data_IF_084605897557
#
_entry.id   IF_084605897557
#
_cell.length_a   1.000
_cell.length_b   1.000
_cell.length_c   1.000
_cell.angle_alpha   90.00
_cell.angle_beta   90.00
_cell.angle_gamma   90.00
#
_symmetry.space_group_name_H-M   'P 1'
#
loop_
_entity.id
_entity.type
_entity.pdbx_description
1 polymer ?
#
# COMPACT_ATOMS: atom_id res chain seq x y z
N UNK A 1 24.43 5.99 3.50
CA UNK A 1 23.96 5.73 3.41
C UNK A 1 22.40 6.03 4.63
N UNK A 2 21.54 6.62 4.60
CA UNK A 2 20.91 7.40 5.20
C UNK A 2 20.28 6.88 6.64
N UNK A 3 20.52 7.13 7.32
CA UNK A 3 19.81 6.01 8.31
C UNK A 3 19.11 6.98 9.77
N UNK A 4 18.04 6.27 10.35
CA UNK A 4 17.73 7.52 11.68
C UNK A 4 18.13 6.96 13.02
N UNK A 5 18.34 8.14 13.56
CA UNK A 5 18.27 7.31 15.47
C UNK A 5 17.00 7.90 16.34
N UNK A 6 16.79 6.85 16.94
CA UNK A 6 15.56 6.87 17.34
C UNK A 6 16.01 7.10 19.43
N UNK A 7 16.13 7.86 20.14
CA UNK A 7 16.09 7.63 21.19
C UNK A 7 14.88 7.73 22.07
N UNK A 8 14.58 6.14 22.40
CA UNK A 8 13.61 5.55 22.83
C UNK A 8 13.26 5.99 24.56
N UNK A 9 11.88 5.96 24.80
CA UNK A 9 11.18 5.68 25.71
C UNK A 9 10.21 7.30 26.23
N UNK A 10 10.11 8.17 25.10
CA UNK A 10 9.34 9.14 24.93
C UNK A 10 7.73 8.55 24.69
N UNK A 11 6.78 8.96 25.44
CA UNK A 11 5.21 9.03 25.46
C UNK A 11 5.15 9.83 24.15
N UNK A 12 4.59 9.44 23.32
CA UNK A 12 4.12 9.98 22.04
C UNK A 12 2.62 10.88 22.32
N UNK A 13 2.61 11.98 21.85
CA UNK A 13 1.35 12.45 22.40
C UNK A 13 1.20 13.97 20.47
N UNK A 14 0.05 14.20 20.88
CA UNK A 14 -0.44 14.94 19.69
C UNK A 14 -0.88 14.80 18.63
N UNK A 15 -1.49 15.63 17.77
CA UNK A 15 -2.06 15.21 16.39
C UNK A 15 -1.34 15.32 14.79
N UNK A 16 -1.45 14.09 14.41
CA UNK A 16 -0.42 14.27 12.97
C UNK A 16 -1.80 13.76 11.80
N UNK A 17 -1.58 14.56 10.46
CA UNK A 17 -1.97 14.03 9.38
C UNK A 17 -1.82 12.33 8.62
N UNK A 18 -2.50 11.95 8.02
CA UNK A 18 -2.45 10.78 7.99
C UNK A 18 -1.97 11.22 6.40
N UNK A 19 -1.68 10.65 5.47
CA UNK A 19 -0.99 10.71 4.27
C UNK A 19 -2.01 10.03 3.55
N UNK A 20 -1.84 10.32 1.72
CA UNK A 20 -2.71 9.67 0.53
C UNK A 20 -1.69 8.96 1.15
N UNK A 21 -3.02 7.22 0.59
CA UNK A 21 -2.60 5.86 0.72
C UNK A 21 -1.42 5.64 -0.81
N UNK A 22 -0.84 5.15 -0.31
CA UNK A 22 0.58 4.79 -1.59
C UNK A 22 -0.05 3.82 -2.10
N UNK A 23 -0.50 2.32 -1.60
CA UNK A 23 -1.30 1.19 -2.43
C UNK A 23 -2.15 1.72 -3.42
N UNK A 24 -3.21 2.76 -2.97
CA UNK A 24 -4.37 3.38 -3.87
C UNK A 24 -3.47 4.60 -4.64
N UNK A 25 -2.53 5.44 -4.41
CA UNK A 25 -2.21 6.24 -5.44
C UNK A 25 -1.53 5.74 -6.48
N UNK A 26 -0.44 4.83 -6.32
CA UNK A 26 -0.37 3.88 -7.33
C UNK A 26 -1.27 2.71 -8.18
N UNK A 27 -2.62 2.72 -8.14
CA UNK A 27 -3.29 1.70 -8.52
C UNK A 27 -3.70 3.34 -9.32
N UNK A 28 -4.42 4.53 -9.17
CA UNK A 28 -4.83 6.04 -9.61
C UNK A 28 -4.19 6.29 -10.79
N UNK A 29 -2.79 6.62 -10.60
CA UNK A 29 -2.21 7.02 -11.25
C UNK A 29 -2.18 6.39 -13.08
N UNK A 30 -1.97 4.84 -13.04
CA UNK A 30 -1.83 4.71 -14.42
C UNK A 30 -3.48 4.71 -15.05
N UNK A 31 -4.75 5.36 -14.32
CA UNK A 31 -5.81 5.61 -14.84
C UNK A 31 -5.55 7.10 -15.83
N UNK A 32 -4.30 7.91 -15.33
CA UNK A 32 -4.46 9.13 -16.79
C UNK A 32 -3.77 8.60 -18.30
N UNK A 33 -3.83 7.06 -18.20
CA UNK A 33 -3.93 6.48 -19.75
C UNK A 33 -5.26 5.92 -20.10
N UNK A 34 -5.96 6.21 -19.63
CA UNK A 34 -7.77 5.75 -20.03
C UNK A 34 -8.22 6.88 -20.72
N UNK A 35 -7.87 8.03 -20.48
CA UNK A 35 -8.47 9.41 -21.21
C UNK A 35 -7.44 10.18 -22.15
N UNK A 36 -7.68 10.72 -22.75
CA UNK A 36 -6.64 12.35 -23.53
C UNK A 36 -7.13 13.63 -22.99
N UNK A 37 -7.58 13.37 -21.23
CA UNK A 37 -8.25 14.60 -20.81
C UNK A 37 -7.29 14.57 -19.47
N UNK A 38 -6.95 15.89 -18.93
CA UNK A 38 -6.12 16.11 -17.53
C UNK A 38 -6.98 15.28 -16.41
N UNK A 39 -6.10 13.99 -15.59
CA UNK A 39 -6.24 13.41 -14.43
C UNK A 39 -5.81 14.08 -13.33
N UNK A 40 -6.35 14.61 -12.54
CA UNK A 40 -5.41 15.83 -11.01
C UNK A 40 -5.80 14.84 -10.09
N UNK A 41 -5.08 14.35 -9.43
CA UNK A 41 -4.78 13.99 -8.09
C UNK A 41 -4.24 14.43 -6.75
N UNK A 42 -5.29 14.79 -5.76
CA UNK A 42 -4.71 15.39 -4.81
C UNK A 42 -4.65 14.66 -3.33
N UNK A 43 -4.03 14.96 -2.77
CA UNK A 43 -3.47 14.10 -1.95
C UNK A 43 -2.57 12.91 -1.96
N UNK A 44 -1.68 13.25 -3.14
CA UNK A 44 -0.95 12.45 -3.10
C UNK A 44 0.03 12.78 -2.36
N UNK A 45 0.93 11.23 -2.09
CA UNK A 45 1.52 11.22 -0.93
C UNK A 45 3.28 11.32 -1.54
N UNK A 46 4.15 12.28 -0.95
CA UNK A 46 5.46 12.13 -1.21
C UNK A 46 6.44 10.86 -1.09
N UNK A 47 6.29 10.12 -2.15
CA UNK A 47 6.92 8.77 -1.48
C UNK A 47 7.91 8.23 -2.88
N UNK A 48 8.87 7.64 -2.51
CA UNK A 48 9.98 7.44 -3.94
C UNK A 48 9.20 6.13 -4.87
N UNK A 49 8.25 4.92 -4.95
CA UNK A 49 7.53 4.75 -5.29
C UNK A 49 6.96 5.51 -6.45
N UNK A 50 5.89 6.49 -5.77
CA UNK A 50 5.13 7.50 -6.75
C UNK A 50 5.99 8.32 -7.40
N UNK A 51 7.14 8.78 -7.15
CA UNK A 51 8.21 9.26 -7.86
C UNK A 51 8.69 8.32 -9.46
N UNK A 52 9.13 7.30 -9.03
CA UNK A 52 9.29 5.90 -9.63
C UNK A 52 8.12 5.68 -10.68
N UNK A 53 7.06 5.81 -10.12
CA UNK A 53 5.76 5.54 -11.18
C UNK A 53 5.30 6.58 -12.00
N UNK A 54 5.77 7.99 -11.27
CA UNK A 54 5.97 9.09 -12.28
C UNK A 54 6.26 8.93 -13.87
N UNK A 55 7.72 8.31 -13.36
CA UNK A 55 8.81 8.46 -14.48
C UNK A 55 8.37 7.44 -15.15
N UNK A 56 7.91 6.33 -14.80
CA UNK A 56 7.10 5.33 -15.73
C UNK A 56 6.19 6.10 -16.65
N UNK A 57 4.92 6.70 -15.84
CA UNK A 57 4.34 7.13 -16.78
C UNK A 57 4.96 8.34 -17.91
N UNK A 58 5.75 9.06 -17.77
CA UNK A 58 6.41 9.85 -18.62
C UNK A 58 6.69 9.01 -19.98
N UNK A 59 7.27 7.80 -19.55
CA UNK A 59 7.94 7.08 -20.86
C UNK A 59 6.66 6.58 -22.29
N UNK A 60 5.68 6.81 -21.35
CA UNK A 60 4.07 6.43 -22.38
C UNK A 60 3.68 8.09 -23.27
N UNK A 61 4.63 8.87 -22.76
CA UNK A 61 3.82 10.44 -23.13
C UNK A 61 3.13 10.96 -22.15
N UNK A 62 3.28 10.60 -21.06
CA UNK A 62 1.52 11.36 -19.70
C UNK A 62 2.57 12.78 -20.04
N UNK A 63 2.32 14.05 -19.85
CA UNK A 63 2.50 15.15 -19.06
C UNK A 63 2.57 15.13 -17.64
N UNK A 64 3.08 15.33 -16.87
CA UNK A 64 2.73 15.25 -15.40
C UNK A 64 3.13 17.29 -14.88
N UNK A 65 2.06 17.71 -13.98
CA UNK A 65 2.29 19.03 -13.39
C UNK A 65 2.09 19.06 -11.90
N UNK A 66 3.12 18.87 -11.28
CA UNK A 66 2.88 18.91 -9.93
C UNK A 66 2.87 20.57 -9.18
N UNK A 67 2.17 20.33 -7.83
CA UNK A 67 1.29 21.89 -7.33
C UNK A 67 1.58 21.08 -5.49
N UNK A 68 1.80 22.42 -5.37
CA UNK A 68 2.03 22.30 -3.67
C UNK A 68 0.75 21.44 -3.04
N UNK A 69 0.88 21.17 -1.72
CA UNK A 69 -0.11 21.25 -1.02
C UNK A 69 -1.20 22.06 -1.00
N UNK A 70 -2.89 21.65 -1.43
CA UNK A 70 -3.71 22.62 -0.34
C UNK A 70 -3.45 22.82 1.26
N UNK A 71 -3.84 24.19 1.95
CA UNK A 71 -3.85 23.38 3.31
C UNK A 71 -4.55 22.43 4.12
N UNK A 72 -5.84 22.48 3.43
CA UNK A 72 -7.06 20.67 3.53
C UNK A 72 -6.53 19.72 2.94
N UNK A 73 -5.31 19.46 2.12
CA UNK A 73 -4.77 18.12 1.67
C UNK A 73 -2.95 18.30 2.46
N UNK A 74 -2.71 17.11 2.71
CA UNK A 74 -1.23 16.70 3.30
C UNK A 74 -0.58 16.58 2.14
N UNK A 75 -0.61 15.69 1.52
CA UNK A 75 -0.11 15.27 0.28
C UNK A 75 0.11 16.32 -0.97
N UNK A 76 0.96 16.02 -2.29
CA UNK A 76 0.73 17.27 -3.53
C UNK A 76 -0.08 17.07 -4.15
N UNK A 77 -0.07 17.83 -4.94
CA UNK A 77 -1.27 18.07 -6.27
C UNK A 77 -0.56 17.34 -7.52
N UNK A 78 -1.08 16.60 -8.02
CA UNK A 78 -0.25 15.46 -9.35
C UNK A 78 -1.69 16.32 -10.76
N UNK A 79 -0.85 16.24 -11.39
CA UNK A 79 -1.95 16.58 -12.65
C UNK A 79 -0.91 15.85 -13.65
N UNK A 80 -1.99 14.81 -14.76
CA UNK A 80 -1.23 14.05 -15.66
C UNK A 80 -1.68 13.95 -16.88
N UNK A 81 -1.48 14.07 -18.06
CA UNK A 81 -2.06 14.26 -19.39
C UNK A 81 -1.74 13.31 -20.25
N UNK A 82 -2.45 12.05 -20.58
CA UNK A 82 -2.21 11.45 -21.49
C UNK A 82 -3.26 11.79 -22.88
N UNK A 83 -2.27 13.01 -23.44
CA UNK A 83 -3.04 13.31 -25.03
C UNK A 83 -3.04 12.72 -26.10
N UNK A 84 -1.90 12.03 -26.22
CA UNK A 84 -1.20 10.99 -27.14
C UNK A 84 -0.28 10.09 -26.37
N UNK A 85 -0.78 8.35 -26.31
CA UNK A 85 0.31 7.69 -25.96
C UNK A 85 1.47 7.48 -27.22
N UNK A 86 2.65 7.65 -26.75
CA UNK A 86 3.55 7.73 -27.77
C UNK A 86 4.48 6.38 -27.63
N UNK A 87 4.27 5.37 -26.19
CA UNK A 87 4.59 4.31 -26.77
C UNK A 87 4.00 3.28 -26.18
N UNK A 88 3.89 1.94 -25.97
CA UNK A 88 3.12 1.04 -25.41
C UNK A 88 4.14 -0.01 -24.69
N UNK A 89 5.96 -0.03 -24.25
CA UNK A 89 6.30 -0.20 -23.56
C UNK A 89 7.33 -0.11 -22.36
N UNK A 90 7.12 -0.12 -21.45
CA UNK A 90 7.27 -0.50 -20.22
C UNK A 90 9.07 -0.99 -20.04
N UNK A 91 9.81 -0.86 -19.73
CA UNK A 91 11.30 -0.98 -20.21
C UNK A 91 11.79 -2.02 -18.54
N UNK A 92 12.67 -2.78 -18.86
CA UNK A 92 12.89 -3.31 -17.72
C UNK A 92 13.62 -2.41 -16.87
N UNK A 93 14.06 -1.99 -16.71
CA UNK A 93 14.83 -0.88 -16.10
C UNK A 93 13.82 -0.13 -14.87
N UNK A 94 13.00 0.33 -15.83
CA UNK A 94 12.12 0.84 -14.75
C UNK A 94 10.84 -0.21 -14.13
N UNK A 95 10.75 -1.05 -14.31
CA UNK A 95 9.84 -2.56 -14.00
C UNK A 95 10.62 -2.75 -12.88
N UNK A 96 11.72 -3.80 -12.96
CA UNK A 96 12.13 -3.88 -11.89
C UNK A 96 12.35 -3.58 -10.56
N UNK A 97 12.70 -1.87 -10.35
CA UNK A 97 12.38 -1.58 -9.25
C UNK A 97 11.33 -1.45 -8.15
N UNK A 98 10.32 -1.85 -9.58
CA UNK A 98 8.71 -1.53 -8.41
C UNK A 98 7.46 -2.50 -9.24
N UNK A 99 7.47 -3.44 -8.23
CA UNK A 99 6.15 -4.09 -8.45
C UNK A 99 5.33 -3.74 -9.13
N UNK A 100 4.48 -2.48 -8.63
CA UNK A 100 3.86 -1.92 -8.98
C UNK A 100 3.28 -1.38 -10.66
N UNK A 101 4.45 -1.60 -11.13
CA UNK A 101 4.31 -0.88 -12.83
C UNK A 101 3.66 -1.76 -13.52
N UNK A 102 3.24 -3.60 -13.02
CA UNK A 102 2.84 -4.01 -13.81
C UNK A 102 0.86 -3.27 -14.33
N UNK A 103 0.97 -2.87 -13.10
CA UNK A 103 -0.75 -2.03 -13.53
C UNK A 103 -0.47 -1.20 -14.74
N UNK A 104 0.32 -0.67 -15.37
CA UNK A 104 -0.22 0.18 -17.06
C UNK A 104 -0.21 -0.88 -18.00
N UNK A 105 -0.59 -2.48 -17.92
CA UNK A 105 -1.21 -3.46 -18.88
C UNK A 105 -2.17 -3.11 -18.86
N UNK A 106 -3.34 -2.80 -17.95
CA UNK A 106 -4.92 -3.19 -18.44
C UNK A 106 -4.92 -1.62 -19.13
N UNK A 107 -4.56 -0.66 -18.34
CA UNK A 107 -4.87 0.73 -18.67
C UNK A 107 -4.32 1.08 -20.14
N UNK A 108 -3.37 0.26 -20.58
CA UNK A 108 -2.24 0.66 -21.99
C UNK A 108 -3.20 -0.51 -22.68
N UNK A 109 -3.69 -1.83 -22.43
CA UNK A 109 -3.65 -2.70 -23.32
C UNK A 109 -5.01 -1.66 -24.21
N UNK A 110 -6.22 -1.59 -23.32
CA UNK A 110 -7.16 -0.87 -23.22
C UNK A 110 -7.29 0.25 -23.79
N UNK A 111 -6.52 1.55 -23.86
CA UNK A 111 -6.25 2.65 -24.43
C UNK A 111 -5.57 2.10 -25.92
N UNK A 112 -4.75 1.71 -26.14
CA UNK A 112 -3.75 1.51 -27.30
C UNK A 112 -3.83 0.56 -27.68
N UNK A 113 -4.83 -0.75 -27.78
CA UNK A 113 -4.83 -2.17 -28.34
C UNK A 113 -3.56 -2.89 -27.89
N UNK A 114 -2.39 -2.65 -27.45
CA UNK A 114 -1.31 -3.54 -27.28
C UNK A 114 -0.85 -2.28 -25.73
N UNK A 115 -0.30 -3.42 -25.23
CA UNK A 115 0.77 -3.20 -24.11
C UNK A 115 2.08 -4.32 -24.32
N UNK A 116 3.40 -3.90 -23.84
CA UNK A 116 4.61 -4.48 -23.70
C UNK A 116 5.37 -4.20 -22.28
N UNK A 117 5.20 -5.09 -21.31
CA UNK A 117 5.12 -4.72 -20.24
C UNK A 117 6.55 -5.71 -19.41
N UNK A 118 7.48 -5.68 -18.80
CA UNK A 118 8.74 -6.31 -18.90
C UNK A 118 8.71 -7.59 -17.49
N UNK A 119 8.58 -8.31 -16.78
CA UNK A 119 8.24 -9.11 -16.03
C UNK A 119 9.02 -8.62 -15.16
N UNK A 120 8.05 -8.31 -14.24
CA UNK A 120 8.61 -7.65 -12.46
C UNK A 120 9.94 -8.63 -11.84
N UNK A 121 10.61 -8.34 -11.36
CA UNK A 121 11.59 -9.17 -10.83
C UNK A 121 11.20 -9.54 -9.65
N UNK A 122 11.64 -10.53 -8.62
CA UNK A 122 11.28 -11.16 -7.48
C UNK A 122 11.09 -10.14 -6.50
N UNK A 123 10.53 -10.59 -5.55
CA UNK A 123 10.08 -9.70 -4.12
C UNK A 123 10.50 -10.39 -3.16
N UNK A 124 11.23 -9.66 -2.04
CA UNK A 124 11.99 -10.07 -0.51
C UNK A 124 10.89 -11.07 0.01
N UNK A 125 9.37 -10.78 0.25
CA UNK A 125 8.29 -11.16 0.67
C UNK A 125 7.76 -12.29 0.48
N UNK A 126 8.20 -13.06 -1.02
CA UNK A 126 7.79 -14.20 -1.21
C UNK A 126 7.53 -14.11 -3.20
N UNK A 127 6.79 -15.34 -3.45
CA UNK A 127 6.49 -15.78 -5.00
C UNK A 127 5.49 -14.49 -5.25
N UNK A 128 5.57 -13.86 -6.29
CA UNK A 128 3.74 -13.06 -6.73
C UNK A 128 3.98 -12.89 -8.12
N UNK A 129 3.70 -14.22 -8.54
CA UNK A 129 3.15 -14.39 -10.34
C UNK A 129 2.13 -13.31 -10.45
N UNK A 130 2.28 -13.06 -12.01
CA UNK A 130 1.24 -12.17 -12.65
C UNK A 130 0.05 -12.97 -13.50
N UNK A 131 0.21 -14.00 -13.13
CA UNK A 131 -0.67 -15.38 -14.07
C UNK A 131 -2.08 -14.65 -14.30
N UNK A 132 -2.65 -14.49 -13.11
CA UNK A 132 -3.85 -14.24 -12.29
C UNK A 132 -4.11 -12.58 -13.57
N UNK A 133 -3.09 -11.78 -13.37
CA UNK A 133 -3.86 -10.21 -14.18
C UNK A 133 -3.58 -10.84 -15.36
N UNK A 134 -2.78 -11.55 -16.07
CA UNK A 134 -2.65 -12.51 -17.90
C UNK A 134 -4.13 -13.04 -17.93
N UNK A 135 -4.31 -13.79 -17.13
CA UNK A 135 -5.76 -14.75 -17.29
C UNK A 135 -6.92 -13.76 -17.10
N UNK A 136 -7.15 -12.68 -16.29
CA UNK A 136 -8.22 -12.14 -16.05
C UNK A 136 -8.64 -11.36 -17.86
N UNK A 137 -6.90 -10.65 -18.44
CA UNK A 137 -7.06 -9.79 -19.42
C UNK A 137 -7.28 -11.12 -20.54
N UNK A 138 -6.91 -12.48 -20.57
CA UNK A 138 -7.42 -13.20 -21.85
C UNK A 138 -8.81 -13.56 -21.90
N UNK A 139 -9.37 -13.77 -20.30
CA UNK A 139 -10.94 -14.09 -20.05
C UNK A 139 -11.35 -12.74 -20.80
N UNK A 140 -11.08 -11.95 -21.10
CA UNK A 140 -11.27 -10.25 -21.64
C UNK A 140 -11.00 -10.30 -23.29
N UNK A 141 -10.69 -11.14 -23.71
CA UNK A 141 -10.06 -11.45 -25.50
C UNK A 141 -9.07 -11.11 -25.78
N UNK A 142 -8.08 -10.62 -24.53
CA UNK A 142 -6.66 -10.27 -25.27
C UNK A 142 -5.70 -11.79 -25.50
N UNK A 143 -4.79 -11.61 -26.85
CA UNK A 143 -3.82 -12.38 -26.58
C UNK A 143 -2.87 -12.28 -25.77
N UNK A 144 -2.01 -13.23 -25.01
CA UNK A 144 -0.97 -13.09 -24.32
C UNK A 144 0.14 -13.53 -24.92
N UNK A 145 1.28 -12.88 -25.07
CA UNK A 145 2.56 -13.49 -25.62
C UNK A 145 3.64 -13.41 -24.24
N UNK A 146 4.38 -14.34 -24.04
CA UNK A 146 5.47 -14.48 -23.09
C UNK A 146 6.76 -14.86 -23.51
N UNK A 147 7.56 -13.80 -24.04
CA UNK A 147 8.89 -13.71 -24.88
C UNK A 147 9.88 -12.83 -23.83
N UNK A 148 11.20 -13.02 -24.18
CA UNK A 148 12.25 -12.71 -23.77
C UNK A 148 12.16 -11.70 -21.78
N UNK A 149 11.71 -12.24 -21.55
CA UNK A 149 11.13 -11.94 -19.87
C UNK A 149 9.94 -10.84 -20.42
N UNK A 150 9.69 -10.15 -20.99
CA UNK A 150 8.72 -9.72 -21.11
C UNK A 150 7.20 -10.47 -21.36
N UNK A 151 6.11 -9.47 -21.04
CA UNK A 151 4.24 -9.90 -21.16
C UNK A 151 4.43 -8.89 -22.45
N UNK A 152 3.52 -9.40 -23.72
CA UNK A 152 3.15 -8.93 -24.49
C UNK A 152 1.67 -8.92 -24.44
N UNK A 153 0.63 -8.05 -24.60
CA UNK A 153 -0.60 -8.33 -24.32
C UNK A 153 -1.53 -7.10 -25.59
N UNK A 154 -2.43 -7.92 -26.28
CA UNK A 154 -2.64 -7.57 -27.64
C UNK A 154 -4.21 -7.61 -27.40
N UNK A 155 -4.98 -6.86 -27.76
CA UNK A 155 -6.58 -6.62 -28.15
C UNK A 155 -7.01 -6.85 -29.49
N UNK A 156 -7.89 -7.63 -29.89
CA UNK A 156 -8.44 -7.47 -30.39
C UNK A 156 -8.88 -6.08 -31.56
N UNK A 157 -8.98 -6.84 -33.22
CA UNK A 157 -9.77 -4.95 -33.71
C UNK A 157 -11.00 -5.09 -33.20
N UNK A 158 -10.71 -3.08 -33.00
CA UNK A 158 -12.02 -2.85 -32.20
C UNK A 158 -11.79 -2.66 -30.76
N UNK A 159 -10.96 -3.38 -29.90
CA UNK A 159 -10.78 -3.45 -28.97
C UNK A 159 -11.23 -4.55 -27.79
N UNK A 160 -10.96 -5.01 -26.73
CA UNK A 160 -11.14 -6.18 -25.63
C UNK A 160 -12.94 -6.18 -25.85
N UNK A 161 -13.09 -7.20 -26.14
CA UNK A 161 -15.31 -7.46 -26.43
C UNK A 161 -15.42 -7.55 -24.76
N UNK A 162 -14.75 -7.30 -23.66
CA UNK A 162 -15.16 -7.88 -22.18
C UNK A 162 -15.51 -9.08 -22.18
N UNK A 163 -15.73 -9.47 -20.97
CA UNK A 163 -15.95 -11.20 -20.23
C UNK A 163 -16.30 -11.43 -19.20
N UNK A 164 -16.09 -12.53 -19.10
CA UNK A 164 -16.29 -13.43 -17.45
C UNK A 164 -14.98 -13.69 -17.06
N UNK A 165 -14.48 -13.35 -15.82
CA UNK A 165 -13.70 -13.97 -14.52
C UNK A 165 -13.77 -14.35 -14.11
N UNK A 166 -13.32 -15.23 -13.14
CA UNK A 166 -13.56 -15.85 -11.20
C UNK A 166 -11.94 -16.04 -10.60
N UNK A 167 -11.38 -15.10 -10.24
CA UNK A 167 -9.92 -15.32 -9.38
C UNK A 167 -9.84 -16.55 -8.30
N UNK A 168 -9.38 -17.56 -8.58
CA UNK A 168 -9.29 -18.77 -7.99
C UNK A 168 -8.57 -18.40 -6.84
N UNK A 169 -8.21 -17.18 -6.50
CA UNK A 169 -7.89 -16.66 -4.89
C UNK A 169 -7.39 -14.85 -5.53
N UNK A 170 -8.05 -14.46 -4.19
CA UNK A 170 -7.69 -13.02 -4.55
C UNK A 170 -7.05 -12.36 -4.28
N UNK A 171 -6.79 -11.50 -5.41
CA UNK A 171 -5.48 -10.74 -5.99
C UNK A 171 -5.92 -9.11 -6.21
N UNK A 172 -5.66 -8.20 -5.51
CA UNK A 172 -5.15 -6.90 -5.68
C UNK A 172 -5.18 -6.57 -6.96
N UNK A 173 -4.04 -6.46 -6.75
CA UNK A 173 -3.21 -6.43 -8.13
C UNK A 173 -4.05 -6.35 -9.36
N UNK A 174 -4.10 -8.14 -9.74
CA UNK A 174 -4.78 -8.44 -10.66
C UNK A 174 -6.24 -8.00 -11.12
N UNK A 175 -7.05 -7.54 -10.19
CA UNK A 175 -8.57 -6.64 -10.28
C UNK A 175 -8.26 -5.77 -10.04
N UNK A 176 -7.37 -4.80 -10.09
CA UNK A 176 -6.69 -3.23 -10.46
C UNK A 176 -7.32 -2.92 -12.37
N UNK A 177 -5.70 -4.19 -12.31
CA UNK A 177 -5.63 -4.56 -13.71
C UNK A 177 -6.71 -4.72 -14.29
N UNK A 178 -7.57 -5.49 -14.20
CA UNK A 178 -8.43 -6.05 -14.77
C UNK A 178 -10.29 -5.02 -14.71
N UNK A 179 -9.94 -4.03 -13.82
CA UNK A 179 -11.05 -2.99 -13.97
C UNK A 179 -10.81 -2.07 -14.60
N UNK A 180 -9.50 -1.41 -14.81
CA UNK A 180 -8.74 -0.55 -15.35
C UNK A 180 -8.98 -1.17 -17.20
N UNK A 181 -8.28 -2.45 -17.50
CA UNK A 181 -9.31 -2.83 -18.90
C UNK A 181 -10.49 -3.00 -19.15
N UNK A 182 -11.37 -3.23 -18.15
CA UNK A 182 -13.20 -3.33 -18.71
C UNK A 182 -13.48 -2.18 -18.82
N UNK A 183 -13.43 -1.28 -18.40
CA UNK A 183 -13.90 0.40 -18.42
C UNK A 183 -14.12 1.01 -19.44
N UNK A 184 -13.12 0.77 -20.65
CA UNK A 184 -13.01 0.44 -22.11
C UNK A 184 -13.29 -0.32 -22.74
N UNK A 185 -14.02 -1.58 -22.86
CA UNK A 185 -14.37 -2.65 -23.33
C UNK A 185 -15.49 -2.68 -24.21
N UNK A 186 -15.80 -3.14 -25.10
CA UNK A 186 -17.12 -3.28 -26.19
C UNK A 186 -18.11 -3.89 -25.15
N UNK A 187 -18.06 -4.11 -24.24
CA UNK A 187 -19.48 -5.04 -23.64
C UNK A 187 -19.02 -5.16 -21.92
N UNK A 188 -20.33 -5.86 -21.76
CA UNK A 188 -19.96 -5.95 -20.17
C UNK A 188 -18.83 -7.35 -19.88
N UNK A 189 -18.22 -6.89 -18.52
CA UNK A 189 -17.14 -7.57 -17.93
C UNK A 189 -17.40 -8.10 -16.43
N UNK A 190 -17.82 -8.97 -15.90
CA UNK A 190 -18.07 -9.48 -14.79
C UNK A 190 -17.03 -10.10 -14.04
N UNK A 191 -16.44 -9.27 -12.83
CA UNK A 191 -15.30 -10.31 -12.35
C UNK A 191 -15.81 -10.57 -11.07
N UNK A 192 -15.42 -12.44 -10.87
CA UNK A 192 -15.94 -12.57 -9.22
C UNK A 192 -14.81 -13.21 -8.57
N UNK A 193 -15.43 -13.24 -7.42
CA UNK A 193 -13.86 -13.37 -5.95
C UNK A 193 -13.08 -12.07 -6.52
N UNK A 194 -13.36 -11.03 -6.65
CA UNK A 194 -12.30 -9.87 -6.67
C UNK A 194 -12.20 -9.20 -5.40
N UNK A 195 -11.01 -8.71 -5.45
CA UNK A 195 -10.64 -8.00 -4.39
C UNK A 195 -11.66 -6.84 -3.80
N UNK A 196 -11.82 -6.14 -2.24
CA UNK A 196 -13.15 -5.69 -1.63
C UNK A 196 -11.59 -4.69 -1.13
N UNK A 197 -10.83 -4.58 -0.77
CA UNK A 197 -9.80 -3.69 -0.28
C UNK A 197 -10.01 -2.13 -0.47
N UNK A 198 -10.09 -1.17 0.70
CA UNK A 198 -10.38 0.18 0.02
C UNK A 198 -9.65 0.48 -1.04
N UNK A 199 -8.81 0.19 -0.81
CA UNK A 199 -8.12 0.86 -2.51
C UNK A 199 -8.61 0.21 -3.43
N UNK A 200 -8.95 -0.48 -3.63
CA UNK A 200 -10.33 -1.04 -4.70
C UNK A 200 -11.13 -0.12 -5.19
N UNK A 201 -11.77 -0.30 -3.75
CA UNK A 201 -13.13 0.93 -3.67
C UNK A 201 -12.86 2.53 -4.50
N UNK A 202 -11.65 2.96 -4.02
CA UNK A 202 -10.82 4.19 -4.05
C UNK A 202 -11.05 3.78 -6.07
N UNK A 203 -10.46 3.22 -6.59
CA UNK A 203 -10.23 2.83 -7.87
C UNK A 203 -11.69 3.06 -8.59
N UNK A 204 -12.65 2.30 -7.92
CA UNK A 204 -13.80 2.58 -8.88
C UNK A 204 -14.29 3.92 -8.87
N UNK A 205 -13.85 4.46 -7.36
CA UNK A 205 -14.48 5.70 -7.99
C UNK A 205 -13.92 6.89 -8.44
N UNK A 206 -12.90 7.05 -8.50
CA UNK A 206 -11.64 7.36 -9.74
C UNK A 206 -12.17 6.98 -11.19
N UNK A 207 -12.18 5.63 -11.20
CA UNK A 207 -12.94 5.54 -12.51
C UNK A 207 -14.80 5.72 -12.89
N UNK A 208 -15.33 5.71 -12.01
CA UNK A 208 -16.93 6.31 -11.87
C UNK A 208 -17.30 7.73 -12.34
N UNK A 209 -16.03 8.56 -11.02
CA UNK A 209 -16.31 9.88 -11.68
C UNK A 209 -15.00 10.49 -13.33
N UNK A 210 -14.25 9.50 -13.84
CA UNK A 210 -14.12 9.35 -15.01
C UNK A 210 -15.05 9.59 -16.13
N UNK A 211 -16.31 8.59 -15.56
CA UNK A 211 -17.80 8.63 -16.37
C UNK A 211 -17.60 6.84 -16.52
N UNK A 212 -16.76 5.86 -15.90
CA UNK A 212 -17.12 4.60 -16.01
C UNK A 212 -18.27 4.24 -15.36
N UNK A 213 -19.03 2.85 -15.95
CA UNK A 213 -19.81 2.42 -15.12
C UNK A 213 -19.60 1.02 -14.60
N UNK A 214 -19.97 1.03 -13.34
CA UNK A 214 -19.29 0.12 -12.00
C UNK A 214 -20.48 0.03 -11.24
N UNK A 215 -20.74 -1.49 -11.08
CA UNK A 215 -21.76 -2.37 -10.02
C UNK A 215 -21.21 -2.61 -9.35
N UNK A 216 -22.03 -3.32 -7.82
CA UNK A 216 -20.86 -4.28 -7.32
C UNK A 216 -19.45 -3.98 -6.16
N UNK A 217 -19.80 -2.35 -6.24
CA UNK A 217 -18.59 -1.45 -5.89
C UNK A 217 -18.08 -2.08 -4.28
N UNK A 218 -17.33 -2.25 -3.61
CA UNK A 218 -17.11 -2.95 -2.51
C UNK A 218 -17.36 -4.59 -2.05
N UNK A 219 -17.88 -5.49 -2.80
CA UNK A 219 -18.14 -6.22 -2.87
C UNK A 219 -17.56 -7.24 -3.75
N UNK A 220 -17.67 -9.00 -3.87
CA UNK A 220 -16.50 -9.56 -4.25
C UNK A 220 -16.84 -9.91 -5.77
N UNK A 221 -18.08 -8.65 -6.10
CA UNK A 221 -18.53 -9.07 -7.64
C UNK A 221 -19.03 -7.92 -8.75
N UNK A 222 -18.17 -8.01 -9.17
CA UNK A 222 -17.93 -6.31 -9.85
C UNK A 222 -18.22 -6.59 -11.29
N UNK A 223 -19.01 -5.94 -11.83
CA UNK A 223 -19.85 -5.83 -13.13
C UNK A 223 -19.36 -4.71 -13.56
N UNK A 224 -18.72 -4.36 -14.55
CA UNK A 224 -18.11 -3.15 -15.44
C UNK A 224 -18.90 -3.25 -16.88
N UNK A 225 -19.23 -2.29 -16.96
CA UNK A 225 -19.65 -1.98 -18.80
C UNK A 225 -19.14 -0.97 -19.22
N UNK A 226 -18.50 -1.41 -20.18
CA UNK A 226 -17.65 -0.72 -21.05
C UNK A 226 -18.06 0.35 -21.82
N UNK A 227 -17.21 1.54 -21.55
CA UNK A 227 -17.32 2.89 -22.52
C UNK A 227 -16.54 3.33 -23.62
N UNK A 228 -17.08 4.06 -24.34
CA UNK A 228 -16.43 4.34 -25.65
C UNK A 228 -15.33 5.47 -25.10
N UNK A 229 -15.26 6.05 -23.94
CA UNK A 229 -14.58 7.26 -23.53
C UNK A 229 -14.72 7.12 -22.49
N UNK A 230 -13.49 7.48 -21.59
CA UNK A 230 -13.67 8.44 -20.23
C UNK A 230 -13.26 9.63 -20.71
N UNK A 231 -13.17 10.96 -19.71
CA UNK A 231 -13.00 11.98 -19.37
C UNK A 231 -12.02 11.93 -18.20
N UNK A 232 -11.61 13.62 -18.27
CA UNK A 232 -10.75 13.70 -17.02
C UNK A 232 -11.86 13.82 -15.40
N UNK A 233 -10.85 13.99 -14.37
CA UNK A 233 -11.17 14.03 -13.47
C UNK A 233 -10.35 14.63 -12.18
N UNK A 234 -10.99 15.81 -11.50
CA UNK A 234 -10.18 16.09 -10.32
C UNK A 234 -10.64 15.03 -9.22
N UNK A 235 -9.39 14.79 -8.31
CA UNK A 235 -10.21 13.42 -7.53
C UNK A 235 -9.18 13.27 -6.20
N UNK A 236 -9.50 13.15 -4.98
CA UNK A 236 -8.93 12.87 -4.02
C UNK A 236 -8.23 11.45 -3.18
N UNK A 237 -7.09 10.80 -3.51
CA UNK A 237 -6.75 10.07 -2.89
C UNK A 237 -7.08 9.71 -1.59
N UNK A 238 -7.57 8.43 -1.18
CA UNK A 238 -8.08 8.08 0.14
C UNK A 238 -6.78 8.22 1.07
N UNK A 239 -6.93 7.88 2.26
CA UNK A 239 -5.80 8.11 3.54
C UNK A 239 -5.55 7.12 3.68
N UNK A 240 -3.96 6.88 3.98
CA UNK A 240 -3.14 5.22 3.97
C UNK A 240 -3.84 5.26 5.45
N UNK A 241 -4.57 3.56 5.39
CA UNK A 241 -4.55 2.87 6.70
C UNK A 241 -4.04 2.23 7.08
N UNK A 242 -2.50 1.90 6.33
CA UNK A 242 -1.74 0.96 6.71
C UNK A 242 -0.95 2.23 7.96
N UNK A 243 -0.76 3.59 6.98
CA UNK A 243 0.21 4.38 8.38
C UNK A 243 -0.46 4.71 9.34
N UNK A 244 -2.11 5.23 9.20
CA UNK A 244 -2.73 5.03 10.33
C UNK A 244 -1.95 4.43 11.42
N UNK A 245 -2.47 2.51 11.07
CA UNK A 245 -2.55 1.65 11.95
C UNK A 245 -0.83 1.52 12.46
N UNK A 246 -0.21 1.77 11.56
CA UNK A 246 1.70 2.19 11.75
C UNK A 246 1.70 3.00 12.87
N UNK A 247 1.15 4.52 12.63
CA UNK A 247 0.91 5.22 14.10
C UNK A 247 0.34 4.94 15.21
N UNK A 248 -0.74 4.00 15.08
CA UNK A 248 -1.40 3.69 15.85
C UNK A 248 -1.03 2.77 17.15
N UNK A 249 0.08 1.89 16.25
CA UNK A 249 1.08 0.96 16.68
C UNK A 249 1.93 1.74 18.01
N UNK A 250 2.81 2.37 17.14
CA UNK A 250 3.54 3.59 17.67
C UNK A 250 3.23 4.49 19.08
N UNK A 251 1.84 4.60 19.31
CA UNK A 251 1.28 5.66 20.10
C UNK A 251 1.47 4.46 21.03
N UNK A 252 0.69 3.27 20.74
CA UNK A 252 0.34 2.31 21.79
C UNK A 252 1.79 1.57 22.71
N UNK A 253 2.97 1.33 21.56
CA UNK A 253 3.87 0.88 22.41
C UNK A 253 4.72 1.99 23.43
N UNK A 254 4.30 3.24 23.27
CA UNK A 254 4.64 4.41 24.13
C UNK A 254 3.79 4.75 25.31
N UNK A 255 2.62 3.97 25.21
CA UNK A 255 2.01 4.45 26.21
C UNK A 255 0.80 5.56 25.81
N UNK A 256 1.17 5.89 24.43
CA UNK A 256 0.63 7.54 24.05
C UNK A 256 -0.64 7.70 24.34
N UNK A 257 -0.97 8.98 23.20
CA UNK A 257 -2.50 9.46 23.49
C UNK A 257 -2.31 10.03 21.89
N UNK A 258 -2.60 9.82 20.75
CA UNK A 258 -2.39 10.45 19.56
C UNK A 258 -4.16 10.79 18.41
N UNK A 259 -4.22 12.08 18.05
CA UNK A 259 -5.00 11.80 16.92
C UNK A 259 -4.59 11.45 15.66
N UNK A 260 -4.94 10.97 14.57
CA UNK A 260 -4.48 10.78 13.80
C UNK A 260 -5.64 11.26 12.48
N UNK A 261 -5.34 12.59 12.32
CA UNK A 261 -6.18 13.05 11.19
C UNK A 261 -6.16 12.96 9.81
N UNK A 262 -7.66 12.50 9.65
CA UNK A 262 -7.81 12.21 8.12
C UNK A 262 -8.06 10.40 8.11
N UNK A 263 -7.73 9.65 9.13
CA UNK A 263 -7.75 8.34 8.84
C UNK A 263 -9.52 7.73 9.23
N UNK A 264 -9.61 6.82 8.45
CA UNK A 264 -11.32 6.66 8.34
C UNK A 264 -11.08 5.25 9.06
N UNK A 265 -12.07 5.51 10.42
CA UNK A 265 -12.33 3.64 10.85
C UNK A 265 -12.78 2.88 10.28
N UNK A 266 -13.81 3.35 9.66
CA UNK A 266 -14.65 1.38 8.46
C UNK A 266 -13.15 0.89 7.58
N UNK A 267 -12.45 1.84 7.22
CA UNK A 267 -11.13 1.41 6.19
C UNK A 267 -10.44 0.35 6.92
N UNK A 268 -10.29 0.42 8.60
CA UNK A 268 -9.20 -0.45 9.28
C UNK A 268 -9.72 -0.91 10.37
N UNK A 269 -11.14 -1.62 10.49
CA UNK A 269 -11.94 -2.15 11.42
C UNK A 269 -11.29 -3.75 11.88
N UNK A 270 -10.30 -4.51 11.02
CA UNK A 270 -9.82 -5.62 11.49
C UNK A 270 -8.64 -4.76 12.31
N UNK A 271 -7.78 -3.77 11.38
CA UNK A 271 -7.00 -3.35 12.39
C UNK A 271 -7.14 -2.51 14.43
N UNK A 272 -8.20 -2.00 13.77
CA UNK A 272 -9.15 -1.19 14.90
C UNK A 272 -9.43 -2.36 16.19
N UNK A 273 -10.10 -3.78 15.56
CA UNK A 273 -10.22 -4.63 16.52
C UNK A 273 -8.65 -5.55 16.93
N UNK A 274 -8.07 -5.88 15.86
CA UNK A 274 -6.66 -6.30 16.40
C UNK A 274 -6.30 -5.19 17.46
N UNK A 275 -5.63 -4.11 17.88
CA UNK A 275 -5.86 -2.89 18.62
C UNK A 275 -6.52 -3.15 20.00
N UNK A 276 -7.98 -3.26 19.77
CA UNK A 276 -8.79 -3.33 21.03
C UNK A 276 -8.62 -4.75 22.07
N UNK A 277 -8.58 -5.99 20.81
CA UNK A 277 -7.78 -6.85 21.97
C UNK A 277 -6.68 -6.80 22.31
N UNK A 278 -5.76 -5.95 22.10
CA UNK A 278 -4.26 -5.47 22.34
C UNK A 278 -4.39 -4.51 23.86
N UNK A 279 -5.74 -4.08 23.80
CA UNK A 279 -5.69 -3.05 24.81
C UNK A 279 -6.10 -1.60 24.85
N UNK A 280 -5.72 -1.18 23.21
CA UNK A 280 -6.07 0.06 22.96
C UNK A 280 -6.41 0.38 22.61
N UNK A 281 -7.62 1.51 22.53
CA UNK A 281 -8.71 2.44 22.63
C UNK A 281 -8.28 2.92 20.93
N UNK A 282 -9.06 2.73 20.53
CA UNK A 282 -9.54 3.56 18.90
C UNK A 282 -10.18 4.09 18.87
N UNK A 283 -10.81 5.58 19.06
CA UNK A 283 -12.20 6.10 19.16
C UNK A 283 -12.10 6.55 17.63
N UNK A 284 -13.43 7.24 16.62
CA UNK A 284 -13.84 7.91 15.56
C UNK A 284 -13.90 9.30 16.32
N UNK A 285 -13.48 10.26 15.98
CA UNK A 285 -13.40 11.78 15.99
C UNK A 285 -13.62 12.99 15.31
N UNK A 286 -13.74 13.69 15.31
CA UNK A 286 -14.13 14.37 14.31
C UNK A 286 -13.03 15.11 12.89
N UNK A 287 -13.03 14.40 12.20
CA UNK A 287 -12.16 14.38 10.65
C UNK A 287 -10.51 13.11 10.99
N UNK A 288 -11.12 12.02 11.87
CA UNK A 288 -9.93 10.87 12.12
C UNK A 288 -10.35 10.56 13.32
N UNK A 289 -8.95 9.30 13.86
CA UNK A 289 -9.15 8.45 14.92
C UNK A 289 -8.66 8.97 15.75
N UNK A 290 -8.78 8.87 17.08
CA UNK A 290 -8.18 9.24 18.52
C UNK A 290 -7.62 7.64 19.27
N UNK A 291 -6.48 7.44 19.41
CA UNK A 291 -5.53 6.05 20.16
C UNK A 291 -5.08 6.64 20.96
N UNK A 292 -5.71 5.80 22.16
CA UNK A 292 -5.04 6.18 23.51
C UNK A 292 -4.70 4.25 24.35
N UNK A 293 -3.26 4.00 24.73
CA UNK A 293 -2.92 3.37 25.20
C UNK A 293 -2.62 3.59 27.05
N UNK A 294 -3.40 3.35 27.55
CA UNK A 294 -3.24 3.52 29.43
C UNK A 294 -3.04 2.29 30.23
N UNK A 295 -3.07 1.12 29.75
CA UNK A 295 -2.50 -0.31 30.24
C UNK A 295 -1.50 -0.70 29.62
N UNK A 296 -1.41 -2.38 30.18
CA UNK A 296 -0.44 -3.30 29.75
C UNK A 296 -0.95 -3.64 28.42
N UNK A 297 -0.12 -4.18 27.27
CA UNK A 297 -0.39 -4.49 26.36
C UNK A 297 -0.55 -6.20 26.24
N UNK A 298 -1.91 -6.24 25.78
CA UNK A 298 -2.24 -7.70 26.07
C UNK A 298 -1.90 -8.37 24.69
N UNK A 299 -1.72 -10.11 24.79
CA UNK A 299 -1.21 -10.76 24.12
C UNK A 299 -2.73 -11.02 22.88
N UNK A 300 -2.43 -11.13 21.37
CA UNK A 300 -3.24 -11.22 20.53
C UNK A 300 -2.39 -12.34 19.99
N UNK A 301 -3.87 -13.54 19.36
CA UNK A 301 -3.63 -14.56 18.72
C UNK A 301 -4.60 -13.69 17.08
N UNK A 302 -4.31 -14.04 16.10
CA UNK A 302 -5.09 -13.66 14.86
C UNK A 302 -3.80 -14.11 13.74
N UNK A 303 -4.72 -14.30 12.19
CA UNK A 303 -4.07 -14.79 11.18
C UNK A 303 -4.03 -13.55 9.88
N UNK A 304 -3.41 -12.69 9.34
CA UNK A 304 -3.95 -12.38 8.33
C UNK A 304 -4.50 -13.10 7.17
N UNK A 305 -5.45 -11.75 6.31
CA UNK A 305 -6.08 -12.37 5.42
C UNK A 305 -6.72 -11.23 4.49
N UNK A 306 -6.98 -11.70 3.19
CA UNK A 306 -7.72 -10.73 2.62
C UNK A 306 -8.65 -9.51 2.89
N UNK A 307 -9.41 -8.53 2.47
CA UNK A 307 -10.09 -7.19 3.07
C UNK A 307 -11.58 -7.95 3.13
N UNK A 308 -11.99 -8.40 4.45
CA UNK A 308 -12.06 -7.06 5.41
C UNK A 308 -11.14 -7.79 6.77
N UNK A 309 -10.35 -8.79 6.81
CA UNK A 309 -9.61 -9.32 7.43
C UNK A 309 -8.40 -8.28 7.65
N UNK A 310 -7.55 -9.03 8.82
CA UNK A 310 -6.21 -7.95 9.13
C UNK A 310 -5.20 -8.21 7.75
N UNK A 311 -4.66 -6.92 7.34
CA UNK A 311 -3.70 -6.45 6.41
C UNK A 311 -2.50 -7.30 6.76
N UNK A 312 -2.00 -8.06 5.53
CA UNK A 312 -1.00 -8.46 5.68
C UNK A 312 0.62 -7.23 5.78
N UNK A 313 0.26 -5.96 5.38
CA UNK A 313 0.45 -4.98 5.50
C UNK A 313 0.97 -4.15 7.11
N UNK A 314 0.26 -4.25 7.75
CA UNK A 314 0.00 -4.42 9.30
C UNK A 314 0.90 -5.46 10.48
N UNK A 315 0.97 -6.71 9.74
CA UNK A 315 1.60 -7.81 9.97
C UNK A 315 3.03 -7.46 10.96
N UNK A 316 3.70 -6.98 10.63
CA UNK A 316 5.19 -6.37 11.48
C UNK A 316 5.01 -5.47 12.79
N UNK A 317 3.74 -3.95 12.18
CA UNK A 317 3.80 -3.15 13.05
C UNK A 317 3.37 -3.93 14.29
N UNK A 318 2.36 -4.74 14.15
CA UNK A 318 1.56 -5.23 15.37
C UNK A 318 2.41 -5.98 16.01
N UNK A 319 3.05 -6.98 15.28
CA UNK A 319 4.04 -7.84 15.74
C UNK A 319 5.03 -7.19 16.82
N UNK A 320 5.71 -5.89 16.40
CA UNK A 320 6.19 -4.41 17.01
C UNK A 320 5.67 -4.66 18.56
N UNK A 321 4.55 -4.33 18.33
CA UNK A 321 3.42 -3.63 19.52
C UNK A 321 3.45 -5.02 20.88
N UNK A 322 3.30 -6.43 19.91
CA UNK A 322 3.44 -7.37 20.96
C UNK A 322 4.38 -8.14 21.45
N UNK A 323 5.62 -7.42 21.15
CA UNK A 323 6.79 -7.39 21.69
C UNK A 323 6.54 -7.26 23.12
N UNK A 324 6.09 -5.89 23.24
CA UNK A 324 5.65 -6.03 24.88
C UNK A 324 4.35 -6.04 25.55
N UNK A 325 3.83 -7.00 25.27
CA UNK A 325 2.17 -7.55 25.72
C UNK A 325 2.70 -8.67 26.80
N UNK A 326 1.96 -8.41 28.19
CA UNK A 326 2.09 -9.28 28.90
C UNK A 326 1.47 -10.70 28.73
N UNK A 327 2.38 -11.85 27.70
CA UNK A 327 1.69 -12.72 27.31
C UNK A 327 2.62 -13.40 26.32
N UNK A 328 2.04 -14.60 25.86
CA UNK A 328 2.10 -14.82 24.20
C UNK A 328 1.35 -14.73 23.59
N UNK A 329 1.54 -14.01 22.45
CA UNK A 329 1.00 -14.08 21.07
C UNK A 329 1.07 -14.13 20.05
N UNK A 330 0.35 -15.08 19.18
CA UNK A 330 0.33 -15.90 17.57
C UNK A 330 -0.12 -15.39 16.66
N UNK A 331 1.20 -15.10 15.81
CA UNK A 331 0.66 -14.04 14.42
C UNK A 331 0.61 -15.08 13.29
N UNK A 332 -0.07 -15.45 12.81
CA UNK A 332 -0.05 -16.44 11.28
C UNK A 332 -0.24 -15.19 9.47
N UNK A 333 0.93 -15.48 9.17
CA UNK A 333 1.04 -14.98 7.95
C UNK A 333 0.51 -15.96 6.99
N UNK A 334 -0.77 -15.85 6.00
CA UNK A 334 -1.30 -16.67 5.07
C UNK A 334 -0.99 -15.93 3.38
N UNK A 335 -0.91 -14.65 3.75
CA UNK A 335 -0.70 -13.79 2.40
C UNK A 335 0.64 -14.15 1.60
N UNK A 336 1.90 -13.93 2.37
CA UNK A 336 2.78 -14.16 1.87
C UNK A 336 3.98 -14.96 2.60
N UNK A 337 4.86 -16.00 2.30
CA UNK A 337 5.40 -16.92 2.52
C UNK A 337 7.11 -16.36 3.39
N UNK A 338 7.51 -15.39 2.77
CA UNK A 338 8.83 -14.94 3.57
C UNK A 338 9.15 -13.58 4.40
N UNK A 339 7.35 -13.20 4.70
CA UNK A 339 7.25 -11.97 5.48
C UNK A 339 7.56 -12.06 7.19
N UNK A 340 8.65 -12.37 7.51
CA UNK A 340 9.20 -12.81 8.55
C UNK A 340 10.33 -11.87 8.35
N UNK A 341 10.85 -11.68 7.59
CA UNK A 341 12.62 -10.58 7.61
C UNK A 341 12.60 -9.97 8.79
N UNK A 342 11.91 -9.49 9.31
CA UNK A 342 11.90 -8.62 10.46
C UNK A 342 12.40 -8.78 11.40
N UNK A 343 11.82 -10.21 11.96
CA UNK A 343 12.21 -10.64 13.13
C UNK A 343 13.75 -10.80 14.05
N UNK A 344 14.82 -11.26 13.02
CA UNK A 344 15.64 -11.37 13.68
C UNK A 344 16.22 -9.67 14.08
N UNK A 345 15.90 -8.82 13.54
CA UNK A 345 16.12 -7.56 13.96
C UNK A 345 15.13 -6.90 15.02
N UNK A 346 14.43 -7.21 15.30
CA UNK A 346 13.55 -6.91 16.54
C UNK A 346 14.12 -8.15 17.64
N UNK A 347 14.67 -9.42 16.96
CA UNK A 347 15.17 -9.95 18.25
C UNK A 347 16.54 -9.48 18.76
N UNK A 348 17.76 -8.67 17.79
CA UNK A 348 18.43 -8.38 18.20
C UNK A 348 18.23 -6.83 19.42
N UNK A 349 17.29 -6.80 19.31
CA UNK A 349 16.45 -5.46 20.02
C UNK A 349 16.35 -6.08 21.58
N UNK A 350 16.56 -7.16 21.42
CA UNK A 350 16.02 -7.92 22.69
C UNK A 350 14.62 -8.95 23.14
N UNK A 351 13.77 -8.33 21.73
CA UNK A 351 12.65 -9.69 21.72
C UNK A 351 12.41 -10.52 21.63
N UNK A 352 11.81 -11.38 22.10
CA UNK A 352 11.61 -13.25 21.75
C UNK A 352 10.55 -13.76 20.80
N UNK A 353 10.97 -13.84 19.66
CA UNK A 353 9.96 -13.99 18.61
C UNK A 353 11.16 -15.43 18.04
N UNK A 354 9.81 -16.63 18.25
CA UNK A 354 9.98 -17.54 16.88
C UNK A 354 9.56 -18.12 15.76
N UNK A 355 9.55 -18.50 14.78
CA UNK A 355 9.31 -18.47 13.54
C UNK A 355 9.24 -20.57 13.22
N UNK A 356 8.10 -20.37 12.79
CA UNK A 356 7.71 -21.92 12.43
C UNK A 356 6.78 -21.93 10.72
N UNK A 357 7.72 -21.86 9.97
CA UNK A 357 6.87 -21.45 9.26
C UNK A 357 6.03 -20.51 8.13
N UNK A 358 4.80 -20.32 8.30
CA UNK A 358 3.63 -19.15 8.40
C UNK A 358 3.39 -18.97 9.59
N UNK A 359 3.95 -19.19 10.88
CA UNK A 359 3.73 -18.93 12.24
C UNK A 359 5.13 -18.15 13.05
N UNK A 360 4.63 -16.70 13.53
CA UNK A 360 5.08 -16.28 14.62
C UNK A 360 4.56 -16.37 16.00
N UNK A 361 5.49 -17.20 16.68
CA UNK A 361 5.11 -17.22 18.48
C UNK A 361 5.73 -15.70 18.77
N UNK A 362 5.10 -14.63 19.20
CA UNK A 362 5.37 -13.59 20.12
C UNK A 362 5.82 -13.50 21.56
N UNK A 363 6.64 -14.08 22.68
CA UNK A 363 6.99 -13.53 24.14
C UNK A 363 7.01 -12.15 24.14
N UNK A 364 5.86 -11.80 24.77
CA UNK A 364 6.52 -10.49 25.19
C UNK A 364 7.40 -10.00 26.21
N UNK A 365 8.77 -9.02 25.83
CA UNK A 365 9.30 -8.65 27.14
C UNK A 365 8.92 -7.25 28.11
N UNK A 366 9.55 -7.33 29.27
CA UNK A 366 9.35 -6.31 30.07
C UNK A 366 10.16 -5.02 29.26
N UNK A 367 11.15 -5.32 28.46
CA UNK A 367 11.78 -4.33 28.17
C UNK A 367 12.34 -4.74 26.61
N UNK A 368 12.51 -3.57 25.36
CA UNK A 368 13.48 -3.52 24.33
C UNK A 368 14.70 -2.91 24.58
N UNK A 369 15.75 -3.25 24.08
CA UNK A 369 16.91 -2.55 23.90
C UNK A 369 17.58 -1.51 22.49
N UNK A 370 17.72 -0.85 22.51
CA UNK A 370 18.13 0.16 21.82
C UNK A 370 19.24 -0.44 20.69
N UNK A 371 19.52 -0.82 19.70
CA UNK A 371 20.46 -1.52 18.88
C UNK A 371 20.71 -0.55 17.49
N UNK A 372 21.65 -0.93 16.49
CA UNK A 372 21.81 -0.92 15.03
C UNK A 372 21.32 -2.41 14.48
N UNK A 373 20.02 -1.90 13.61
CA UNK A 373 19.21 -3.00 12.56
C UNK A 373 18.94 -2.41 11.25
N UNK A 374 18.21 -2.92 10.35
CA UNK A 374 18.40 -3.26 9.31
C UNK A 374 17.45 -2.83 8.59
N UNK A 375 16.76 -2.02 7.97
CA UNK A 375 15.62 -1.95 7.59
C UNK A 375 15.18 -3.00 5.76
N UNK A 376 14.33 -4.23 6.21
CA UNK A 376 14.35 -5.63 4.98
C UNK A 376 13.28 -5.12 4.35
N UNK A 377 12.41 -4.69 4.38
CA UNK A 377 11.51 -4.04 3.28
C UNK A 377 10.24 -2.87 3.84
N UNK A 378 9.57 -2.15 2.69
CA UNK A 378 8.64 -1.17 3.27
C UNK A 378 8.39 -0.97 4.85
N UNK A 379 7.27 -2.09 4.78
CA UNK A 379 6.39 -2.04 5.86
C UNK A 379 7.33 -2.75 7.23
N UNK A 380 7.57 -3.42 6.77
CA UNK A 380 8.72 -4.17 8.06
C UNK A 380 9.74 -3.11 9.01
N UNK A 381 10.39 -2.40 8.23
CA UNK A 381 11.14 -1.33 8.08
C UNK A 381 10.76 -0.57 9.76
N UNK A 382 9.02 -0.47 9.44
CA UNK A 382 8.33 0.33 10.58
C UNK A 382 8.29 -0.43 11.77
N UNK A 383 8.31 -1.76 12.11
CA UNK A 383 8.10 -2.41 13.19
C UNK A 383 9.26 -2.04 14.12
N UNK A 384 10.58 -1.44 12.86
CA UNK A 384 11.71 -1.43 13.74
C UNK A 384 11.80 0.36 14.51
N UNK A 385 11.21 0.96 13.90
CA UNK A 385 11.01 1.93 14.22
C UNK A 385 10.05 2.15 15.63
N UNK A 386 8.84 1.70 15.15
CA UNK A 386 7.74 1.31 16.57
C UNK A 386 8.50 0.86 17.72
N UNK A 387 9.68 -0.16 17.32
CA UNK A 387 9.83 -0.99 18.65
C UNK A 387 11.17 -0.25 19.00
N UNK A 388 11.83 0.81 18.60
CA UNK A 388 12.79 1.63 19.00
C UNK A 388 12.38 3.06 19.61
N UNK A 389 11.16 3.19 19.43
CA UNK A 389 10.13 4.16 20.22
C UNK A 389 9.98 3.93 21.55
N UNK A 390 9.94 2.71 22.08
CA UNK A 390 9.80 1.95 22.98
C UNK A 390 11.23 1.54 24.06
N UNK A 391 12.00 1.34 23.29
CA UNK A 391 13.75 0.59 23.72
C UNK A 391 14.44 1.69 24.34
N UNK A 392 14.99 1.33 25.46
CA UNK A 392 15.92 1.91 26.56
C UNK A 392 17.26 2.42 25.37
N UNK A 393 17.62 3.16 25.50
CA UNK A 393 18.69 3.92 24.45
C UNK A 393 18.73 4.08 23.26
N UNK A 394 19.63 4.35 22.25
CA UNK A 394 19.45 5.07 21.27
C UNK A 394 19.43 3.51 20.27
N UNK A 395 18.05 3.82 19.42
CA UNK A 395 18.24 2.22 17.77
C UNK A 395 18.48 3.63 17.00
N UNK A 396 19.61 2.61 15.68
CA UNK A 396 19.62 3.17 14.63
C UNK A 396 19.30 2.43 13.14
N UNK A 397 18.46 2.66 12.36
CA UNK A 397 17.75 2.20 11.54
C UNK A 397 18.54 2.44 10.46
N UNK A 398 19.13 1.72 9.57
CA UNK A 398 19.53 1.62 8.38
C UNK A 398 18.90 1.38 7.16
N UNK A 399 19.31 1.78 6.01
CA UNK A 399 18.70 1.48 4.44
C UNK A 399 17.08 2.30 4.47
N UNK A 400 17.15 3.55 4.62
CA UNK A 400 15.95 4.47 4.76
C UNK A 400 15.28 4.68 4.00
N UNK A 401 15.87 4.26 2.65
CA UNK A 401 15.32 4.11 0.91
C UNK A 401 13.92 3.13 1.19
N UNK A 402 13.88 2.22 2.18
CA UNK A 402 12.89 1.26 2.09
C UNK A 402 11.48 1.71 3.04
N UNK A 403 11.97 2.75 4.03
CA UNK A 403 10.60 3.61 4.63
C UNK A 403 10.42 4.62 3.73
N UNK A 404 10.97 5.06 3.09
CA UNK A 404 10.76 6.56 2.08
C UNK A 404 9.96 5.97 1.24
N UNK A 405 9.95 4.55 0.78
CA UNK A 405 9.23 4.35 -0.07
C UNK A 405 7.25 3.84 0.71
N UNK A 406 7.62 3.97 1.48
CA UNK A 406 5.92 3.61 2.52
C UNK A 406 5.54 4.52 3.39
N UNK A 407 6.45 5.45 3.94
CA UNK A 407 6.07 6.15 5.10
C UNK A 407 6.46 7.66 4.70
N UNK A 408 5.46 8.58 4.23
CA UNK A 408 6.08 10.07 3.99
C UNK A 408 6.76 11.17 4.80
N UNK A 409 7.76 11.87 5.35
CA UNK A 409 8.29 12.60 6.25
C UNK A 409 7.95 11.64 7.57
N UNK A 410 8.63 10.30 7.72
CA UNK A 410 8.37 9.57 9.11
C UNK A 410 8.99 10.92 10.14
N UNK A 411 10.42 10.77 10.08
CA UNK A 411 10.94 11.28 11.20
C UNK A 411 10.06 12.88 11.94
N UNK A 412 9.32 13.84 10.46
CA UNK A 412 8.50 14.89 11.05
C UNK A 412 7.31 14.94 11.81
N UNK A 413 7.10 13.61 11.29
CA UNK A 413 5.30 13.31 12.08
C UNK A 413 5.52 12.93 13.40
N UNK A 414 6.53 12.37 13.62
CA UNK A 414 7.53 11.45 14.95
C UNK A 414 7.58 12.73 15.62
N UNK A 415 8.45 13.44 15.10
CA UNK A 415 8.91 14.90 16.07
C UNK A 415 7.52 15.68 16.55
N UNK A 416 6.54 15.62 15.57
CA UNK A 416 5.42 16.22 15.96
C UNK A 416 4.66 15.13 17.12
N UNK A 417 4.94 14.26 17.10
CA UNK A 417 4.49 13.56 18.36
C UNK A 417 5.22 13.57 19.87
N UNK A 418 6.55 14.44 19.68
CA UNK A 418 6.90 14.41 20.81
C UNK A 418 8.08 13.03 20.93
N UNK A 419 8.16 12.39 19.57
CA UNK A 419 9.45 11.69 19.77
C UNK A 419 11.21 12.45 19.72
N UNK A 420 11.67 11.75 19.87
CA UNK A 420 12.92 12.03 19.43
C UNK A 420 13.85 11.35 18.45
N UNK A 421 13.55 11.48 17.41
CA UNK A 421 14.27 11.02 15.92
C UNK A 421 14.62 11.95 15.56
N UNK A 422 16.11 11.78 14.72
CA UNK A 422 16.88 12.10 13.87
C UNK A 422 17.20 11.62 12.64
N UNK A 423 17.06 12.28 11.15
CA UNK A 423 17.52 11.90 10.11
C UNK A 423 18.95 11.64 9.94
N UNK A 424 20.09 11.37 9.57
CA UNK A 424 21.26 11.53 9.37
C UNK A 424 21.88 10.30 8.07
N UNK A 425 22.30 11.66 7.32
CA UNK A 425 23.20 11.02 6.11
C UNK A 425 24.34 10.87 6.39
N UNK A 426 24.50 9.84 5.58
CA UNK A 426 25.98 10.22 5.30
C UNK A 426 26.65 11.21 4.51
N UNK A 427 27.85 12.16 4.99
CA UNK A 427 28.24 13.25 4.24
C UNK A 427 28.90 12.75 2.83
#
# INVERSE_FOLDING_TARGET
MDKIIIEGGKRLSGTIPVSGAKNAALTLLPCALLTDEPLTLRNLPRLADIDGFQHLMTQFGVSTAIAGARPEDFGRVMTLQATRVTSTTAPYDLVRKMRASILVLGPMLARAGEATVSLPGGCAIGNRPIDLHLKALEAMGAQIELASGYVRAIAPDGGLPGGRYSFPVVSVGATENALMAAVLARGKTTLHNAAREPEIVDLCRLLVAMGAEIEGIGTSELTIHGVERLHGATYRVMSDRIEAGSYACAAAITGGEVTLKGANFEEMEATVQALGEAGVSVEPVAGGLHVAADGPIRPVTLSTAPYPGFATDMQAQLMALLCRAEGTSVLTETIFENRYMHVPELNRMGAHIETSGRTAIVHGVAKLTGAEVMATDLRASMSLVIAGLAAEGETQVHRLYHLDRGYERLEEKLSLLGACVERVGDG
#
